data_IF_510750978468
#
_entry.id   IF_510750978468
#
_cell.length_a   1.000
_cell.length_b   1.000
_cell.length_c   1.000
_cell.angle_alpha   90.00
_cell.angle_beta   90.00
_cell.angle_gamma   90.00
#
_symmetry.space_group_name_H-M   'P 1'
#
loop_
_entity.id
_entity.type
_entity.pdbx_description
1 polymer ?
#
# COMPACT_ATOMS: atom_id res chain seq x y z
N UNK A 1 -2.19 25.99 41.31
CA UNK A 1 -2.61 24.31 41.57
C UNK A 1 -3.66 24.00 40.50
N UNK A 2 -4.40 24.84 40.58
CA UNK A 2 -5.41 23.61 40.25
C UNK A 2 -5.03 24.09 38.19
N UNK A 3 -4.28 25.49 37.33
CA UNK A 3 -4.48 25.20 36.48
C UNK A 3 -3.46 24.55 35.70
N UNK A 4 -2.22 24.12 36.59
CA UNK A 4 -1.13 23.31 36.29
C UNK A 4 -1.87 22.16 35.56
N UNK A 5 -2.73 21.51 37.16
CA UNK A 5 -3.04 20.11 36.64
C UNK A 5 -4.10 19.83 35.36
N UNK A 6 -5.02 21.12 34.71
CA UNK A 6 -5.22 20.89 34.42
C UNK A 6 -4.64 21.36 32.71
N UNK A 7 -3.57 21.23 32.65
CA UNK A 7 -2.52 21.87 31.15
C UNK A 7 -2.14 20.48 31.17
N UNK A 8 -1.46 19.46 32.28
CA UNK A 8 -0.89 18.15 32.20
C UNK A 8 -1.92 17.38 31.73
N UNK A 9 -2.96 17.02 31.89
CA UNK A 9 -4.28 16.52 31.77
C UNK A 9 -4.70 16.62 30.37
N UNK A 10 -4.47 17.90 29.58
CA UNK A 10 -4.73 17.91 27.92
C UNK A 10 -3.48 17.15 27.29
N UNK A 11 -2.36 17.24 27.82
CA UNK A 11 -1.11 16.29 27.34
C UNK A 11 -1.14 14.67 26.86
N UNK A 12 -1.80 14.34 28.03
CA UNK A 12 -2.38 12.99 28.30
C UNK A 12 -3.02 12.63 27.12
N UNK A 13 -3.65 13.20 26.95
CA UNK A 13 -5.54 12.62 25.50
C UNK A 13 -4.60 12.66 24.44
N UNK A 14 -3.38 13.07 23.97
CA UNK A 14 -3.07 12.96 22.17
C UNK A 14 -2.27 12.00 21.69
N UNK A 15 -2.18 10.94 22.54
CA UNK A 15 -1.30 9.69 22.51
C UNK A 15 -2.70 8.76 21.22
N UNK A 16 -3.21 9.32 20.45
CA UNK A 16 -3.62 8.35 19.47
C UNK A 16 -2.45 7.69 18.74
N UNK A 17 -2.00 6.04 19.03
CA UNK A 17 -1.07 5.59 18.36
C UNK A 17 -1.72 5.10 17.06
N UNK A 18 -1.62 5.87 15.46
CA UNK A 18 -1.54 5.97 14.36
C UNK A 18 -0.77 4.77 13.94
N UNK A 19 -1.39 3.16 14.06
CA UNK A 19 -0.92 1.88 13.77
C UNK A 19 -2.08 1.89 12.04
N UNK A 20 -1.16 2.48 11.37
CA UNK A 20 -0.97 2.11 9.83
C UNK A 20 0.24 1.03 9.36
N UNK A 21 -1.16 0.01 8.55
CA UNK A 21 -0.01 -1.60 8.21
C UNK A 21 0.81 -1.08 6.83
N UNK A 22 1.69 -1.24 6.65
CA UNK A 22 2.67 -0.83 5.31
C UNK A 22 2.73 -1.96 4.55
N UNK A 23 1.65 -2.13 3.25
CA UNK A 23 1.83 -2.84 2.05
C UNK A 23 3.00 -2.50 1.24
N UNK A 24 4.13 -3.49 1.11
CA UNK A 24 5.32 -2.79 0.38
C UNK A 24 5.58 -4.79 -0.64
N UNK A 25 6.47 -4.41 -1.62
CA UNK A 25 7.20 -5.20 -2.28
C UNK A 25 7.68 -4.80 -3.29
N UNK A 26 7.91 -5.66 -4.71
CA UNK A 26 8.45 -5.40 -5.81
C UNK A 26 7.59 -6.17 -7.12
N UNK A 27 7.99 -4.92 -8.37
CA UNK A 27 6.85 -5.51 -9.47
C UNK A 27 7.59 -5.60 -10.19
N UNK A 28 7.41 -7.13 -11.02
CA UNK A 28 8.29 -7.13 -12.11
C UNK A 28 7.56 -7.18 -13.65
N UNK A 29 7.94 -6.94 -14.64
CA UNK A 29 7.30 -7.57 -15.46
C UNK A 29 8.55 -8.16 -16.44
N UNK A 30 7.98 -9.24 -17.21
CA UNK A 30 9.04 -9.76 -18.31
C UNK A 30 10.53 -10.10 -17.83
N UNK A 31 10.55 -10.70 -16.14
CA UNK A 31 11.72 -10.74 -15.51
C UNK A 31 12.61 -9.76 -15.04
N UNK A 32 12.28 -8.32 -14.92
CA UNK A 32 12.91 -7.41 -15.04
C UNK A 32 12.38 -6.25 -14.22
N UNK A 33 12.66 -5.10 -12.78
CA UNK A 33 12.10 -4.66 -12.18
C UNK A 33 11.38 -3.84 -13.17
N UNK A 34 10.17 -3.14 -12.91
CA UNK A 34 8.79 -2.94 -13.70
C UNK A 34 9.67 -1.22 -13.78
N UNK A 35 9.36 -0.19 -14.67
CA UNK A 35 9.56 1.33 -14.90
C UNK A 35 9.13 1.73 -13.40
N UNK A 36 10.44 2.67 -12.91
CA UNK A 36 10.33 3.86 -11.79
C UNK A 36 8.91 4.87 -12.33
N UNK A 37 8.48 4.80 -11.06
CA UNK A 37 7.33 5.50 -11.46
C UNK A 37 5.78 5.40 -11.89
N UNK A 38 5.74 4.23 -11.73
CA UNK A 38 4.60 3.04 -11.89
C UNK A 38 3.84 3.31 -10.83
N UNK A 39 2.60 3.95 -10.80
CA UNK A 39 1.44 4.08 -9.90
C UNK A 39 1.02 2.58 -9.28
N UNK A 40 1.56 2.32 -8.25
CA UNK A 40 0.47 1.36 -7.48
C UNK A 40 -0.62 1.78 -6.50
N UNK A 41 -1.82 1.45 -6.54
CA UNK A 41 -3.18 1.41 -5.69
C UNK A 41 -3.67 0.49 -5.31
N UNK A 42 -4.05 0.94 -3.85
CA UNK A 42 -4.47 0.05 -3.27
C UNK A 42 -5.88 0.70 -2.37
N UNK A 43 -6.95 0.35 -2.88
CA UNK A 43 -8.50 0.66 -2.41
C UNK A 43 -8.71 -0.94 -0.95
N UNK A 44 -9.43 0.21 -0.21
CA UNK A 44 -9.50 -0.40 1.00
C UNK A 44 -10.94 0.26 1.40
N UNK A 45 -11.63 -0.12 2.39
CA UNK A 45 -13.06 0.02 2.76
C UNK A 45 -12.95 1.59 3.18
N UNK A 46 -12.28 2.25 3.74
CA UNK A 46 -12.06 3.41 4.18
C UNK A 46 -11.95 4.02 3.40
N UNK A 47 -10.57 3.81 2.60
CA UNK A 47 -9.67 4.81 1.67
C UNK A 47 -8.97 4.16 0.59
N UNK A 48 -8.57 5.16 -0.63
CA UNK A 48 -7.23 4.86 -1.17
C UNK A 48 -5.95 5.48 -1.28
N UNK A 49 -5.05 4.72 -1.21
CA UNK A 49 -4.04 4.99 -0.59
C UNK A 49 -2.88 4.39 -2.04
N UNK A 50 -2.12 5.53 -2.62
CA UNK A 50 -1.23 5.62 -3.37
C UNK A 50 0.53 5.32 -3.22
N UNK A 51 0.99 4.60 -3.64
CA UNK A 51 2.50 4.47 -4.39
C UNK A 51 3.64 4.89 -5.82
N UNK A 52 4.30 5.34 -5.94
CA UNK A 52 5.14 5.26 -7.16
C UNK A 52 6.52 4.13 -6.48
N UNK A 53 6.93 3.12 -8.18
CA UNK A 53 7.97 2.46 -8.07
C UNK A 53 8.90 3.03 -7.99
N UNK A 54 10.29 2.47 -7.35
CA UNK A 54 11.69 2.52 -7.46
C UNK A 54 12.43 2.70 -8.99
N UNK A 55 13.31 2.68 -8.68
CA UNK A 55 14.39 2.14 -10.42
C UNK A 55 14.49 0.67 -9.81
N UNK A 56 14.28 -0.11 -8.66
CA UNK A 56 14.71 -1.25 -8.73
C UNK A 56 12.95 -1.77 -8.37
N UNK A 57 11.96 -1.13 -9.01
CA UNK A 57 10.44 -1.84 -8.93
C UNK A 57 9.62 -1.60 -7.51
N UNK A 58 10.20 -1.58 -6.75
CA UNK A 58 9.80 -1.37 -5.34
C UNK A 58 8.73 -0.53 -5.37
N UNK A 59 7.85 -0.61 -4.12
CA UNK A 59 6.92 0.35 -3.63
C UNK A 59 6.83 -0.60 -2.45
N UNK A 60 5.56 1.22 -1.42
CA UNK A 60 5.85 0.70 0.31
C UNK A 60 4.54 1.78 -0.08
N UNK A 61 3.32 1.87 0.35
CA UNK A 61 2.58 2.51 1.22
C UNK A 61 1.67 2.32 2.59
N UNK A 62 1.37 3.40 3.10
CA UNK A 62 0.64 2.61 4.95
C UNK A 62 -0.93 3.04 4.82
N UNK A 63 -1.56 2.03 5.39
CA UNK A 63 -2.82 1.31 5.04
C UNK A 63 -3.34 1.49 6.76
N UNK A 64 -3.93 3.00 7.18
CA UNK A 64 -4.16 2.59 8.28
C UNK A 64 -5.67 2.16 8.90
N UNK A 65 -6.11 0.96 7.77
CA UNK A 65 -7.01 0.25 8.13
C UNK A 65 -6.54 -1.38 8.02
N UNK A 66 -6.98 -2.16 8.01
CA UNK A 66 -7.12 -3.79 8.10
C UNK A 66 -8.22 -3.98 7.50
N UNK A 67 -8.00 -5.31 7.07
CA UNK A 67 -8.54 -5.95 6.24
C UNK A 67 -8.76 -6.10 4.68
N UNK A 68 -9.43 -7.08 4.28
CA UNK A 68 -8.99 -6.78 2.62
C UNK A 68 -9.55 -5.71 1.64
N UNK A 69 -8.39 -6.05 0.73
CA UNK A 69 -8.24 -4.67 -0.39
C UNK A 69 -7.83 -4.90 -1.71
N UNK A 70 -8.31 -4.05 -2.41
CA UNK A 70 -7.93 -4.31 -4.08
C UNK A 70 -6.36 -3.34 -4.00
N UNK A 71 -5.76 -4.09 -4.61
CA UNK A 71 -4.33 -3.59 -5.23
C UNK A 71 -4.56 -3.32 -6.71
N UNK A 72 -4.27 -2.45 -7.00
CA UNK A 72 -3.78 -2.36 -8.17
C UNK A 72 -2.32 -1.68 -9.02
N UNK A 73 -2.21 -2.09 -10.46
CA UNK A 73 -0.60 -1.57 -11.00
C UNK A 73 -0.84 -1.10 -12.65
N UNK A 74 -0.47 0.67 -12.44
CA UNK A 74 -1.10 1.00 -13.60
C UNK A 74 0.23 0.09 -14.74
N UNK A 75 -0.73 0.19 -16.14
CA UNK A 75 -0.24 -0.09 -17.16
C UNK A 75 -0.72 -0.05 -18.46
N UNK A 76 -0.29 1.38 -18.81
CA UNK A 76 -1.10 2.08 -20.03
C UNK A 76 -2.26 2.92 -19.49
N UNK A 77 -2.91 2.18 -20.06
CA UNK A 77 -4.40 2.83 -19.75
C UNK A 77 -5.18 1.90 -19.25
N UNK A 78 -4.68 0.64 -18.83
CA UNK A 78 -5.48 -0.18 -18.11
C UNK A 78 -4.28 -0.19 -16.49
N UNK A 79 -5.31 -0.98 -15.73
CA UNK A 79 -5.21 -1.24 -14.20
C UNK A 79 -5.41 -2.21 -13.44
N UNK A 80 -4.39 -3.56 -14.11
CA UNK A 80 -4.63 -5.07 -13.38
C UNK A 80 -4.94 -4.74 -11.96
N UNK A 81 -5.84 -5.90 -11.24
CA UNK A 81 -5.95 -5.93 -10.13
C UNK A 81 -5.48 -6.91 -9.09
N UNK A 82 -5.44 -7.37 -7.79
CA UNK A 82 -5.61 -8.22 -6.97
C UNK A 82 -5.81 -8.10 -5.76
N UNK A 83 -6.73 -8.82 -4.88
CA UNK A 83 -6.89 -8.98 -3.73
C UNK A 83 -5.54 -9.07 -2.91
N UNK A 84 -5.49 -7.70 -2.11
CA UNK A 84 -4.09 -8.11 -0.75
C UNK A 84 -4.99 -8.12 0.51
N UNK A 85 -4.50 -7.83 1.34
CA UNK A 85 -5.13 -7.85 2.70
C UNK A 85 -4.02 -6.50 3.16
N UNK A 86 -4.60 -5.74 4.50
CA UNK A 86 -3.82 -4.60 5.28
C UNK A 86 -3.88 -5.52 6.82
N UNK A 87 -2.95 -5.46 7.33
CA UNK A 87 -2.74 -5.80 8.51
C UNK A 87 -2.07 -4.87 9.49
N UNK A 88 -2.19 -5.10 10.77
CA UNK A 88 -1.16 -4.06 11.68
C UNK A 88 0.13 -4.32 11.48
N UNK A 89 0.71 -5.21 11.07
CA UNK A 89 2.14 -5.10 10.54
C UNK A 89 2.41 -5.15 8.77
N UNK A 90 3.68 -5.02 8.89
CA UNK A 90 3.98 -4.91 7.59
C UNK A 90 3.99 -5.87 6.92
N UNK A 91 2.84 -6.14 5.67
CA UNK A 91 2.76 -7.20 4.58
C UNK A 91 3.24 -6.90 3.09
N UNK A 92 4.10 -8.48 2.73
CA UNK A 92 4.89 -8.19 1.59
C UNK A 92 4.01 -8.34 0.34
N UNK A 93 4.40 -8.16 -0.96
CA UNK A 93 3.59 -8.72 -1.96
C UNK A 93 4.45 -8.25 -2.81
N UNK A 94 5.21 -8.90 -3.21
CA UNK A 94 6.03 -9.51 -4.46
C UNK A 94 5.42 -9.81 -5.90
N UNK A 95 5.36 -8.72 -7.00
CA UNK A 95 4.00 -8.91 -8.27
C UNK A 95 4.93 -8.97 -9.35
N UNK A 96 4.30 -10.13 -9.95
CA UNK A 96 4.56 -10.03 -11.52
C UNK A 96 3.44 -9.50 -12.32
N UNK A 97 3.48 -8.57 -13.12
CA UNK A 97 2.65 -8.17 -14.73
C UNK A 97 3.40 -8.88 -15.34
N UNK A 98 2.11 -9.53 -15.99
CA UNK A 98 2.48 -10.88 -17.03
C UNK A 98 1.15 -10.30 -18.06
N UNK A 99 0.77 -10.82 -19.62
CA UNK A 99 0.11 -11.04 -20.09
C UNK A 99 -0.49 -12.63 -20.06
N UNK A 100 -1.69 -12.31 -19.57
CA UNK A 100 -2.75 -13.37 -19.74
C UNK A 100 -3.95 -12.96 -20.82
N UNK A 101 -3.90 -14.58 -21.98
CA UNK A 101 -4.56 -14.37 -23.01
C UNK A 101 -4.97 -12.91 -23.71
N UNK A 102 -4.14 -12.48 -23.80
CA UNK A 102 -3.42 -11.09 -24.62
C UNK A 102 -3.61 -9.85 -23.38
N UNK A 103 -4.28 -9.82 -22.39
CA UNK A 103 -4.82 -9.06 -21.50
C UNK A 103 -3.24 -8.97 -20.06
N UNK A 104 -3.42 -7.48 -19.51
CA UNK A 104 -2.55 -7.36 -18.64
C UNK A 104 -2.95 -7.54 -17.36
N UNK A 105 -2.47 -8.85 -16.74
CA UNK A 105 -2.76 -9.23 -15.54
C UNK A 105 -1.60 -9.24 -14.12
N UNK A 106 -2.23 -9.51 -13.20
CA UNK A 106 -1.11 -9.15 -11.99
C UNK A 106 -1.32 -10.75 -11.37
N UNK A 107 -0.23 -11.14 -10.38
CA UNK A 107 -0.31 -12.45 -9.96
C UNK A 107 1.02 -12.32 -9.01
N UNK A 108 1.21 -12.85 -7.64
CA UNK A 108 2.19 -13.15 -6.80
C UNK A 108 3.21 -13.79 -7.16
N UNK A 109 4.46 -13.13 -7.02
CA UNK A 109 5.75 -13.66 -7.34
C UNK A 109 6.03 -15.16 -6.66
#
# INVERSE_FOLDING_TARGET
MRKIFLTMLCLAISCTTALAGEIYGTIKEGGKPIKAGTKVEVKCAKGSYSAETDNLGSYRLFVPEQGKCTLSVKSGDVAPQMTVNSFEDSARYNLVLEKKDGKPSLRSE
#
